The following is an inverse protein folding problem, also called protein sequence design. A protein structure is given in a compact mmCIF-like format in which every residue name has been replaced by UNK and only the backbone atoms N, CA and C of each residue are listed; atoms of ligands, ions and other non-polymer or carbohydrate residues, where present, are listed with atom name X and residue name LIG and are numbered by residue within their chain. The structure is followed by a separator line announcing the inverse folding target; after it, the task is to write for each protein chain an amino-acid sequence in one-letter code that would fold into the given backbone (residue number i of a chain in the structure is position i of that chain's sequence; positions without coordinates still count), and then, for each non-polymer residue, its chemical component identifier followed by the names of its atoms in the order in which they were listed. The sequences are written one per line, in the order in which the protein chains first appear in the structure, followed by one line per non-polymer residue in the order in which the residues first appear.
data_IF_498008403008
#
_entry.id   IF_498008403008
#
_cell.length_a   1.000
_cell.length_b   1.000
_cell.length_c   1.000
_cell.angle_alpha   90.00
_cell.angle_beta   90.00
_cell.angle_gamma   90.00
#
_symmetry.space_group_name_H-M   'P 1'
#
loop_
_entity.id
_entity.type
_entity.pdbx_description
1 polymer ?
#
# COMPACT_ATOMS: atom_id res chain seq x y z
N UNK A 1 -9.57 -26.04 25.12
CA UNK A 1 -9.94 -25.34 24.48
C UNK A 1 -8.84 -24.48 23.97
N UNK A 2 -8.47 -25.05 22.15
CA UNK A 2 -7.37 -24.98 21.67
C UNK A 2 -8.32 -23.62 20.67
N UNK A 3 -7.11 -22.27 20.90
CA UNK A 3 -7.39 -21.31 19.99
C UNK A 3 -6.59 -21.46 18.94
N UNK A 4 -7.52 -21.85 18.18
CA UNK A 4 -6.77 -21.85 16.24
C UNK A 4 -6.68 -20.53 16.07
N UNK A 5 -5.58 -20.24 16.00
CA UNK A 5 -5.17 -18.79 15.01
C UNK A 5 -5.50 -18.92 13.80
N UNK A 6 -6.53 -17.92 13.66
CA UNK A 6 -7.08 -17.99 12.32
C UNK A 6 -5.79 -17.24 11.51
N UNK A 7 -5.66 -17.76 10.31
CA UNK A 7 -4.72 -17.20 9.28
C UNK A 7 -4.88 -16.19 9.10
N UNK A 8 -3.26 -15.29 9.26
CA UNK A 8 -3.37 -13.81 9.05
C UNK A 8 -3.90 -13.28 7.84
N UNK A 9 -4.03 -14.06 6.94
CA UNK A 9 -4.13 -13.57 5.15
C UNK A 9 -5.42 -14.31 4.39
N UNK A 10 -6.69 -14.20 5.46
CA UNK A 10 -7.38 -14.18 4.76
C UNK A 10 -8.09 -13.59 4.23
N UNK A 11 -8.98 -13.81 2.99
CA UNK A 11 -9.64 -13.39 1.94
C UNK A 11 -10.19 -11.71 2.08
N UNK A 12 -10.76 -11.78 3.17
CA UNK A 12 -11.38 -10.49 4.30
C UNK A 12 -10.27 -9.63 4.54
N UNK A 13 -9.03 -9.68 5.47
CA UNK A 13 -7.99 -9.16 4.96
C UNK A 13 -7.36 -8.18 3.90
N UNK A 14 -6.81 -9.33 3.01
CA UNK A 14 -7.02 -9.04 1.53
C UNK A 14 -7.44 -8.08 0.56
N UNK A 15 -8.64 -8.39 1.13
CA UNK A 15 -9.84 -7.04 0.65
C UNK A 15 -9.82 -5.67 0.92
N UNK A 16 -9.48 -5.93 2.18
CA UNK A 16 -9.17 -4.83 2.94
C UNK A 16 -7.72 -3.89 2.61
N UNK A 17 -6.80 -4.48 2.24
CA UNK A 17 -5.72 -4.01 1.87
C UNK A 17 -5.96 -3.53 0.16
N UNK A 18 -6.71 -4.11 -0.10
CA UNK A 18 -7.06 -4.01 -2.00
C UNK A 18 -8.04 -2.50 -2.11
N UNK A 19 -8.53 -2.42 -0.67
CA UNK A 19 -9.76 -1.04 -0.96
C UNK A 19 -8.66 -0.05 -0.10
N UNK A 20 -7.87 -0.54 0.72
CA UNK A 20 -7.05 0.73 1.13
C UNK A 20 -6.22 0.98 0.13
N UNK A 21 -5.38 0.22 -1.05
CA UNK A 21 -4.32 0.41 -1.96
C UNK A 21 -5.30 1.67 -3.31
N UNK A 22 -6.66 0.76 -3.56
CA UNK A 22 -7.48 1.78 -4.28
C UNK A 22 -7.87 3.63 -3.94
N UNK A 23 -8.06 3.43 -2.49
CA UNK A 23 -8.15 4.71 -1.84
C UNK A 23 -6.48 5.47 -1.67
N UNK A 24 -5.63 4.95 -1.67
CA UNK A 24 -3.96 5.83 -1.82
C UNK A 24 -4.11 6.05 -3.59
N UNK A 25 -4.36 5.31 -4.38
CA UNK A 25 -4.55 5.76 -5.74
C UNK A 25 -5.14 6.66 -6.25
N UNK A 26 -6.69 6.66 -5.52
CA UNK A 26 -7.35 7.93 -5.91
C UNK A 26 -7.13 8.85 -5.44
N UNK A 27 -6.69 8.77 -3.80
CA UNK A 27 -6.41 10.23 -4.02
C UNK A 27 -5.05 10.95 -4.66
N UNK A 28 -3.91 10.13 -4.76
CA UNK A 28 -2.74 10.38 -5.37
C UNK A 28 -3.37 11.21 -6.84
N UNK A 29 -3.97 10.17 -7.60
CA UNK A 29 -4.36 10.85 -8.97
C UNK A 29 -5.22 12.23 -8.65
N UNK A 30 -6.33 12.27 -7.46
CA UNK A 30 -7.14 13.30 -7.67
C UNK A 30 -6.17 14.42 -7.02
N UNK A 31 -5.29 14.55 -6.42
CA UNK A 31 -4.36 15.55 -6.31
C UNK A 31 -3.56 16.16 -7.27
N UNK A 32 -3.19 15.61 -8.39
CA UNK A 32 -2.83 15.63 -9.49
C UNK A 32 -0.66 15.18 -9.49
N UNK A 33 -1.09 13.92 -8.57
CA UNK A 33 0.30 13.19 -8.34
C UNK A 33 0.17 12.00 -9.07
N UNK A 34 1.18 11.47 -10.00
CA UNK A 34 1.22 9.87 -10.55
C UNK A 34 1.83 9.06 -9.64
N UNK A 35 1.20 7.79 -9.70
CA UNK A 35 1.63 6.67 -8.79
C UNK A 35 3.45 6.26 -8.57
N UNK A 36 3.82 7.70 -8.85
CA UNK A 36 5.38 7.20 -8.55
C UNK A 36 6.29 6.82 -7.23
N UNK A 37 7.23 6.08 -7.36
CA UNK A 37 8.01 5.43 -6.44
C UNK A 37 7.94 6.86 -5.20
N UNK A 38 8.51 7.95 -5.73
CA UNK A 38 8.55 9.48 -4.97
C UNK A 38 7.22 9.66 -4.29
N UNK A 39 6.45 9.66 -4.59
CA UNK A 39 5.04 10.40 -4.40
C UNK A 39 3.99 9.31 -3.13
N UNK A 40 4.64 7.96 -4.02
CA UNK A 40 4.19 6.99 -2.87
C UNK A 40 4.88 6.75 -1.54
N UNK A 41 5.89 7.35 -1.67
CA UNK A 41 6.73 7.34 -0.12
C UNK A 41 6.68 8.75 0.37
N UNK A 42 6.32 9.98 -0.20
CA UNK A 42 5.63 10.73 0.60
C UNK A 42 4.63 10.76 1.60
N UNK A 43 3.45 10.22 0.60
CA UNK A 43 2.19 9.77 0.66
C UNK A 43 2.54 9.06 1.97
N UNK A 44 3.03 7.89 2.13
CA UNK A 44 3.27 6.58 3.59
C UNK A 44 3.88 7.64 4.51
N UNK A 45 4.35 8.39 4.15
CA UNK A 45 5.61 9.06 5.42
C UNK A 45 4.34 9.65 6.06
N UNK A 46 3.89 10.67 4.90
CA UNK A 46 2.58 11.75 6.05
C UNK A 46 1.41 10.73 6.82
N UNK A 47 1.38 9.80 6.03
CA UNK A 47 0.20 9.08 6.77
C UNK A 47 0.96 8.42 8.52
N UNK A 48 2.07 8.01 8.38
CA UNK A 48 2.88 7.29 9.58
C UNK A 48 2.97 9.00 10.82
N UNK A 49 3.57 9.94 10.19
CA UNK A 49 4.07 11.21 10.56
C UNK A 49 2.56 11.44 11.51
N UNK A 50 1.46 12.10 10.64
CA UNK A 50 0.19 12.16 11.73
C UNK A 50 -0.36 11.07 12.15
N UNK A 51 -0.03 9.41 12.23
CA UNK A 51 -0.54 8.57 13.00
C UNK A 51 0.47 8.67 14.51
N UNK A 52 1.62 9.07 14.04
CA UNK A 52 2.85 9.39 15.49
C UNK A 52 2.48 10.11 16.10
N UNK A 53 2.04 11.22 15.48
CA UNK A 53 1.43 12.95 16.60
C UNK A 53 0.36 12.31 17.51
N UNK A 54 -0.58 11.13 16.83
CA UNK A 54 -1.75 10.72 17.36
C UNK A 54 -1.23 9.58 18.85
N UNK A 55 -0.10 8.98 18.57
CA UNK A 55 0.29 8.62 19.50
C UNK A 55 0.66 6.49 18.69
N UNK A 56 -0.36 6.57 17.50
CA UNK A 56 0.00 5.40 17.30
C UNK A 56 1.02 4.39 17.48
N UNK A 57 1.52 3.15 17.16
CA UNK A 57 2.02 2.53 17.34
C UNK A 57 2.12 0.84 16.02
N UNK A 58 2.89 0.48 15.30
CA UNK A 58 2.31 -0.35 14.36
C UNK A 58 1.64 -1.77 14.78
N UNK A 59 0.55 -2.18 14.53
CA UNK A 59 0.10 -3.46 15.04
C UNK A 59 -0.52 -4.01 13.68
N UNK A 60 -0.64 -5.53 13.81
CA UNK A 60 -1.36 -6.30 12.54
C UNK A 60 -2.43 -6.16 12.34
N UNK A 61 -3.75 -4.98 12.82
CA UNK A 61 -5.07 -5.12 12.58
C UNK A 61 -5.73 -3.46 12.70
N UNK A 62 -4.49 -2.54 12.32
CA UNK A 62 -4.53 -1.23 12.52
C UNK A 62 -4.78 -0.75 11.09
N UNK A 63 -5.63 0.59 11.00
CA UNK A 63 -5.96 1.09 9.50
C UNK A 63 -4.64 1.88 8.87
N UNK A 64 -3.95 1.89 9.66
CA UNK A 64 -2.47 2.70 9.17
C UNK A 64 -1.52 1.68 8.48
N UNK A 65 -1.68 0.16 9.50
CA UNK A 65 -0.95 -0.72 8.82
C UNK A 65 -1.41 -1.13 7.69
N UNK A 66 -3.13 -1.30 7.24
CA UNK A 66 -3.51 -2.07 6.54
C UNK A 66 -3.40 -0.98 5.17
N UNK A 67 -3.20 0.82 5.27
CA UNK A 67 -2.89 1.89 4.50
C UNK A 67 -1.54 1.56 3.77
N UNK A 68 -0.67 1.90 5.12
CA UNK A 68 0.68 1.38 4.21
C UNK A 68 0.97 -0.32 3.97
N UNK A 69 0.72 -1.18 3.77
CA UNK A 69 0.34 -2.58 3.17
C UNK A 69 0.06 -2.29 2.10
N UNK A 70 -1.01 -1.53 1.44
CA UNK A 70 -1.22 -1.04 0.28
C UNK A 70 -0.81 -0.14 -0.31
N UNK A 71 -0.09 0.91 0.14
CA UNK A 71 0.95 1.37 -0.72
C UNK A 71 2.37 0.73 -1.06
N UNK A 72 2.64 -0.52 -0.39
CA UNK A 72 3.44 -1.18 -0.80
C UNK A 72 2.75 -1.85 -1.75
N UNK A 73 1.80 -2.50 -2.23
CA UNK A 73 1.64 -2.94 -3.09
C UNK A 73 1.42 -2.37 -4.28
N UNK A 74 0.85 -1.29 -4.26
CA UNK A 74 0.97 -0.09 -5.36
C UNK A 74 2.76 -0.07 -6.17
N UNK A 75 3.40 0.17 -4.93
CA UNK A 75 5.01 0.20 -5.44
C UNK A 75 5.44 -0.61 -6.25
N UNK A 76 5.23 -2.06 -5.60
CA UNK A 76 5.29 -3.39 -6.22
C UNK A 76 4.80 -3.46 -7.57
N UNK A 77 3.49 -3.05 -8.02
CA UNK A 77 2.84 -3.23 -8.91
C UNK A 77 3.51 -2.67 -10.29
N UNK A 78 3.63 -0.99 -9.80
CA UNK A 78 4.27 -0.06 -10.63
C UNK A 78 5.83 -0.07 -11.25
N UNK A 79 6.27 -1.20 -9.53
CA UNK A 79 7.94 -1.50 -10.40
C UNK A 79 7.84 -2.86 -11.34
N UNK A 80 6.41 -3.86 -11.28
CA UNK A 80 6.28 -4.55 -12.17
C UNK A 80 6.40 -4.57 -13.76
N UNK A 81 5.21 -3.34 -13.65
CA UNK A 81 5.29 -2.54 -14.81
C UNK A 81 6.38 -1.92 -15.63
N UNK A 82 7.04 -0.96 -14.70
CA UNK A 82 8.01 -0.30 -15.25
C UNK A 82 9.20 -1.64 -16.15
N UNK A 83 9.30 -2.50 -15.34
CA UNK A 83 10.47 -3.86 -15.53
C UNK A 83 9.67 -4.24 -17.18
N UNK A 84 8.52 -4.30 -17.20
CA UNK A 84 7.85 -4.77 -18.63
C UNK A 84 8.05 -3.99 -19.58
N UNK A 85 7.59 -2.92 -19.50
CA UNK A 85 8.02 -1.67 -20.68
C UNK A 85 9.38 -1.56 -20.64
N UNK A 86 10.63 -1.80 -20.02
CA UNK A 86 11.59 -2.50 -20.47
C UNK A 86 12.09 -3.31 -21.02
N UNK A 87 11.58 -4.55 -20.43
CA UNK A 87 11.88 -5.52 -21.07
C UNK A 87 11.37 -5.59 -23.19
N UNK A 88 10.01 -4.82 -22.83
CA UNK A 88 9.59 -4.54 -24.15
C UNK A 88 10.25 -3.50 -25.84
N UNK A 89 10.94 -2.26 -25.10
CA UNK A 89 11.66 -1.54 -25.26
C UNK A 89 13.12 -2.08 -25.56
N UNK A 90 13.75 -3.18 -25.08
CA UNK A 90 15.13 -4.15 -25.51
C UNK A 90 14.36 -4.91 -26.50
N UNK A 91 13.29 -5.41 -26.95
CA UNK A 91 13.29 -6.23 -27.56
C UNK A 91 12.82 -5.96 -28.97
N UNK A 92 12.75 -4.16 -29.10
CA UNK A 92 12.35 -3.65 -30.69
C UNK A 92 13.59 -2.86 -31.23
#
# INVERSE_FOLDING_TARGET
MGMETAPRWTPGRLAEIDQHAAAVRDILVLDGHGLGSIALADYARGVEDVAREGGWHPGDDDWVSLRLAGVCLLAMAGGAMASIEDGDAALS
#
